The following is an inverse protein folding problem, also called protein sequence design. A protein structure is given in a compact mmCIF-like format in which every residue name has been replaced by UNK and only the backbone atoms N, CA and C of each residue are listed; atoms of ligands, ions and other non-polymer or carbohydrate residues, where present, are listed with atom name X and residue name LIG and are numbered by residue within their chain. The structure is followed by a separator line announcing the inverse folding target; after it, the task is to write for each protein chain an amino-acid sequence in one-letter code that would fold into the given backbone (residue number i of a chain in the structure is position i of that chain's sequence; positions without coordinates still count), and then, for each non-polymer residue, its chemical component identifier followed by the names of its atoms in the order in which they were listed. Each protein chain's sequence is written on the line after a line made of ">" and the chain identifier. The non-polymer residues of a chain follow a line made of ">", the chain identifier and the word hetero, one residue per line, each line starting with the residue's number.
data_IF_273424888675
#
_entry.id   IF_273424888675
#
_cell.length_a   1.000
_cell.length_b   1.000
_cell.length_c   1.000
_cell.angle_alpha   90.00
_cell.angle_beta   90.00
_cell.angle_gamma   90.00
#
_symmetry.space_group_name_H-M   'P 1'
#
loop_
_entity.id
_entity.type
_entity.pdbx_description
1 polymer ?
#
# COMPACT_ATOMS: atom_id res chain seq x y z
N UNK A 1 -0.38 -21.87 34.98
CA UNK A 1 0.70 -21.23 34.20
C UNK A 1 0.84 -19.84 33.58
N UNK A 2 1.14 -18.96 32.95
CA UNK A 2 1.26 -17.90 32.08
C UNK A 2 1.52 -18.82 30.94
N UNK A 3 1.20 -18.43 30.14
CA UNK A 3 1.28 -18.57 28.42
C UNK A 3 2.46 -17.65 27.74
N UNK A 4 3.78 -18.03 27.28
CA UNK A 4 4.64 -17.37 26.93
C UNK A 4 4.56 -16.85 25.62
N UNK A 5 4.74 -15.93 24.91
CA UNK A 5 4.56 -15.02 23.78
C UNK A 5 5.75 -15.86 23.25
N UNK A 6 5.29 -16.33 22.02
CA UNK A 6 6.57 -17.31 21.52
C UNK A 6 6.45 -16.32 20.13
N UNK A 7 5.56 -15.99 19.50
CA UNK A 7 5.68 -15.17 18.21
C UNK A 7 5.16 -13.50 17.89
N UNK A 8 5.82 -12.46 17.88
CA UNK A 8 5.13 -11.18 17.34
C UNK A 8 4.97 -11.34 16.08
N UNK A 9 4.04 -10.81 15.31
CA UNK A 9 3.25 -10.14 14.78
C UNK A 9 3.12 -8.71 14.39
N UNK A 10 3.59 -8.16 12.78
CA UNK A 10 3.92 -6.32 12.57
C UNK A 10 3.40 -6.90 11.35
N UNK A 11 2.57 -5.65 11.84
CA UNK A 11 1.71 -5.14 10.46
C UNK A 11 2.98 -4.28 9.39
N UNK A 12 2.93 -4.00 8.34
CA UNK A 12 3.53 -3.44 6.91
C UNK A 12 3.68 -2.08 7.40
N UNK A 13 2.80 -1.57 6.18
CA UNK A 13 2.55 0.11 5.69
C UNK A 13 2.14 0.72 6.71
N UNK A 14 2.84 1.95 7.43
CA UNK A 14 2.24 2.90 8.31
C UNK A 14 2.53 2.02 9.54
N UNK A 15 3.35 1.26 9.65
CA UNK A 15 3.83 0.50 10.83
C UNK A 15 4.99 0.55 11.26
N UNK A 16 5.57 -0.05 9.81
CA UNK A 16 7.18 -0.12 9.82
C UNK A 16 7.74 0.54 9.06
N UNK A 17 7.14 0.92 7.92
CA UNK A 17 7.82 2.38 6.80
C UNK A 17 6.36 3.04 6.71
N UNK A 18 6.42 4.35 5.93
CA UNK A 18 6.02 5.24 5.78
C UNK A 18 5.08 4.88 4.03
N UNK A 19 3.83 4.82 4.39
CA UNK A 19 2.93 4.27 3.09
C UNK A 19 1.60 5.38 2.77
N UNK A 20 1.02 5.67 3.29
CA UNK A 20 0.30 6.68 3.10
C UNK A 20 0.40 8.51 2.18
N UNK A 21 1.17 8.65 2.77
CA UNK A 21 1.82 10.11 2.66
C UNK A 21 2.16 9.92 0.73
N UNK A 22 2.87 8.60 0.30
CA UNK A 22 3.06 8.12 -1.26
C UNK A 22 1.58 8.41 -1.60
N UNK A 23 0.43 7.61 -1.25
CA UNK A 23 -0.95 7.25 -1.84
C UNK A 23 -1.79 8.90 -1.31
N UNK A 24 -1.26 9.54 -0.96
CA UNK A 24 -2.09 10.90 -0.79
C UNK A 24 -1.81 11.98 -1.89
N UNK A 25 -0.07 11.42 -1.92
CA UNK A 25 0.47 12.37 -2.94
C UNK A 25 0.26 12.10 -4.94
N UNK A 26 -0.03 10.51 -4.92
CA UNK A 26 -0.48 10.01 -6.00
C UNK A 26 -1.87 10.63 -6.29
N UNK A 27 -2.47 10.80 -5.90
CA UNK A 27 -4.22 10.95 -5.64
C UNK A 27 -3.94 12.25 -5.49
N UNK A 28 -3.51 12.97 -4.86
CA UNK A 28 -3.71 14.79 -5.84
C UNK A 28 -3.42 14.77 -7.10
N UNK A 29 -1.71 14.44 -7.52
CA UNK A 29 -1.80 14.28 -8.95
C UNK A 29 -2.68 13.48 -9.55
N UNK A 30 -3.36 12.41 -9.31
CA UNK A 30 -4.39 11.93 -9.65
C UNK A 30 -6.02 12.87 -10.22
N UNK A 31 -6.43 13.65 -9.04
CA UNK A 31 -7.24 14.36 -9.09
C UNK A 31 -6.91 15.47 -9.85
N UNK A 32 -5.87 16.45 -9.79
CA UNK A 32 -5.21 17.15 -11.17
C UNK A 32 -5.57 17.03 -12.48
N UNK A 33 -4.90 15.42 -12.69
CA UNK A 33 -5.14 14.83 -14.11
C UNK A 33 -7.01 15.17 -13.84
N UNK A 34 -7.74 14.79 -13.40
CA UNK A 34 -9.25 14.95 -13.93
C UNK A 34 -9.93 15.84 -13.68
N UNK A 35 -9.30 16.93 -13.26
CA UNK A 35 -9.89 18.45 -13.35
C UNK A 35 -10.94 18.99 -13.58
N UNK A 36 -10.82 18.40 -15.24
CA UNK A 36 -11.92 18.81 -16.71
C UNK A 36 -13.41 18.27 -15.91
N UNK A 37 -13.53 16.98 -15.12
CA UNK A 37 -14.55 16.29 -14.92
C UNK A 37 -14.85 16.09 -13.62
N UNK A 38 -14.35 17.10 -12.50
CA UNK A 38 -14.74 17.79 -11.13
C UNK A 38 -13.91 17.64 -10.76
N UNK A 39 -14.33 18.31 -8.99
CA UNK A 39 -13.29 18.86 -8.28
C UNK A 39 -12.87 17.85 -7.54
N UNK A 40 -11.32 18.35 -7.07
CA UNK A 40 -10.45 17.36 -6.45
C UNK A 40 -11.55 15.79 -5.43
N UNK A 41 -12.36 17.07 -4.14
CA UNK A 41 -13.26 15.98 -3.49
C UNK A 41 -14.36 15.22 -4.37
N UNK A 42 -14.73 15.13 -5.15
CA UNK A 42 -15.91 14.77 -5.73
C UNK A 42 -15.18 13.65 -6.61
N UNK A 43 -13.34 13.90 -6.91
CA UNK A 43 -12.91 12.50 -7.98
C UNK A 43 -12.61 11.61 -6.63
N UNK A 44 -12.06 12.18 -5.55
CA UNK A 44 -11.74 11.51 -4.06
C UNK A 44 -12.68 10.63 -4.10
N UNK A 45 -14.10 10.97 -4.14
CA UNK A 45 -14.89 10.18 -3.23
C UNK A 45 -15.64 9.58 -4.32
N UNK A 46 -15.11 9.62 -5.79
CA UNK A 46 -15.51 8.64 -6.59
C UNK A 46 -14.50 7.31 -7.08
N UNK A 47 -13.65 7.48 -6.41
CA UNK A 47 -12.24 6.64 -6.47
C UNK A 47 -12.39 5.71 -5.28
N UNK A 48 -12.62 6.73 -3.72
CA UNK A 48 -13.61 5.76 -2.26
C UNK A 48 -14.41 4.91 -3.09
N UNK A 49 -15.27 5.08 -3.60
CA UNK A 49 -16.54 4.50 -3.68
C UNK A 49 -15.99 3.13 -4.24
N UNK A 50 -15.15 3.25 -5.91
CA UNK A 50 -15.05 2.43 -6.57
C UNK A 50 -13.73 1.55 -6.07
N UNK A 51 -12.92 1.94 -5.26
CA UNK A 51 -12.30 0.89 -4.21
C UNK A 51 -13.22 0.01 -3.56
N UNK A 52 -13.96 0.17 -2.59
CA UNK A 52 -14.90 0.05 -1.70
C UNK A 52 -15.79 -1.34 -2.82
N UNK A 53 -15.83 -1.16 -3.65
CA UNK A 53 -16.53 -2.02 -4.81
C UNK A 53 -15.73 -2.75 -5.03
N UNK A 54 -14.89 -3.06 -5.20
CA UNK A 54 -13.24 -3.52 -6.01
C UNK A 54 -12.97 -4.22 -4.68
N UNK A 55 -13.16 -4.10 -3.18
CA UNK A 55 -12.07 -4.34 -2.50
C UNK A 55 -12.33 -6.00 -2.60
N UNK A 56 -13.41 -6.76 -2.06
CA UNK A 56 -13.30 -7.63 -2.72
C UNK A 56 -12.99 -9.19 -3.31
N UNK A 57 -13.23 -8.38 -4.40
CA UNK A 57 -12.47 -9.11 -5.91
C UNK A 57 -10.91 -8.53 -5.86
N UNK A 58 -10.49 -7.63 -5.65
CA UNK A 58 -8.89 -6.87 -6.23
C UNK A 58 -7.82 -6.94 -4.83
N UNK A 59 -8.69 -6.98 -3.63
CA UNK A 59 -7.95 -6.39 -2.00
C UNK A 59 -7.15 -5.20 -2.08
N UNK A 60 -6.37 -4.92 -1.26
CA UNK A 60 -5.67 -4.03 -1.02
C UNK A 60 -4.11 -3.65 -1.59
N UNK A 61 -4.11 -2.51 -2.09
CA UNK A 61 -2.67 -2.37 -2.31
C UNK A 61 -2.71 -1.88 -3.80
N UNK A 62 -1.41 -1.28 -3.95
CA UNK A 62 -1.20 -0.53 -5.23
C UNK A 62 -1.94 -0.32 -6.85
N UNK A 63 -1.89 -1.95 -6.67
CA UNK A 63 -2.42 -2.49 -7.55
C UNK A 63 -3.79 -2.25 -7.87
N UNK A 64 -4.53 -2.96 -6.75
CA UNK A 64 -5.95 -2.39 -6.53
C UNK A 64 -6.32 -1.02 -6.93
N UNK A 65 -5.16 0.14 -5.86
CA UNK A 65 -5.38 1.08 -6.31
C UNK A 65 -5.57 2.06 -8.11
N UNK A 66 -4.85 1.29 -8.40
CA UNK A 66 -4.13 1.67 -9.56
C UNK A 66 -5.52 1.54 -10.71
N UNK A 67 -6.24 -0.25 -10.41
CA UNK A 67 -7.22 -0.51 -11.29
C UNK A 67 -8.34 0.31 -11.09
N UNK A 68 -8.72 0.83 -9.70
CA UNK A 68 -9.76 1.51 -9.21
C UNK A 68 -9.69 3.05 -9.57
N UNK A 69 -8.17 3.48 -10.05
CA UNK A 69 -7.92 4.67 -10.97
C UNK A 69 -9.13 4.50 -12.06
N UNK A 70 -7.71 3.73 -12.67
CA UNK A 70 -8.35 3.81 -14.56
C UNK A 70 -10.36 3.52 -14.45
N UNK A 71 -10.92 2.71 -13.76
CA UNK A 71 -12.14 2.77 -13.65
C UNK A 71 -13.21 3.75 -13.31
N UNK A 72 -12.61 4.15 -12.30
CA UNK A 72 -12.97 6.02 -11.63
C UNK A 72 -13.09 7.22 -13.25
N UNK A 73 -11.89 6.71 -13.59
CA UNK A 73 -11.60 7.98 -14.45
C UNK A 73 -12.15 7.65 -16.31
N UNK A 74 -13.06 6.36 -15.90
CA UNK A 74 -13.68 6.05 -17.46
C UNK A 74 -14.81 6.33 -17.04
N UNK A 75 -15.50 6.21 -15.76
CA UNK A 75 -16.88 6.28 -15.26
C UNK A 75 -17.33 7.66 -15.40
N UNK A 76 -16.51 8.61 -14.79
CA UNK A 76 -16.33 10.04 -14.84
C UNK A 76 -16.55 10.68 -15.88
N UNK A 77 -15.73 10.46 -17.06
CA UNK A 77 -15.99 10.61 -18.15
C UNK A 77 -16.70 10.00 -19.23
N UNK A 78 -17.53 9.43 -18.53
CA UNK A 78 -18.20 8.51 -19.57
C UNK A 78 -17.50 7.76 -20.70
N UNK A 79 -16.52 7.34 -20.46
CA UNK A 79 -15.32 6.76 -21.29
C UNK A 79 -14.60 7.80 -22.48
N UNK A 80 -14.89 8.88 -22.37
CA UNK A 80 -14.04 9.67 -23.30
C UNK A 80 -13.00 10.43 -22.88
N UNK A 81 -11.86 10.26 -21.79
CA UNK A 81 -10.71 10.10 -21.16
C UNK A 81 -9.92 9.76 -22.52
N UNK A 82 -8.75 10.94 -22.24
CA UNK A 82 -8.28 10.56 -23.55
C UNK A 82 -6.87 9.14 -23.17
N UNK A 83 -6.41 8.55 -24.06
CA UNK A 83 -5.58 7.26 -23.15
C UNK A 83 -4.36 7.70 -22.84
N UNK A 84 -3.78 9.43 -23.16
CA UNK A 84 -2.73 9.78 -22.58
C UNK A 84 -2.75 9.82 -21.12
N UNK A 85 -4.22 10.43 -20.81
CA UNK A 85 -4.17 10.77 -19.61
C UNK A 85 -4.49 9.08 -18.52
N UNK A 86 -4.86 8.20 -19.30
CA UNK A 86 -5.20 6.58 -18.77
C UNK A 86 -3.45 6.33 -18.91
N UNK A 87 -2.59 6.28 -19.65
CA UNK A 87 -0.90 6.36 -19.12
C UNK A 87 -0.88 6.96 -17.91
N UNK A 88 -0.47 8.01 -18.40
CA UNK A 88 -0.24 9.04 -16.95
C UNK A 88 -1.03 8.35 -15.05
N UNK A 89 -1.98 7.86 -15.30
CA UNK A 89 -2.55 7.37 -14.12
C UNK A 89 -2.12 5.88 -13.99
N UNK A 90 -1.83 5.45 -15.33
CA UNK A 90 -1.02 4.00 -14.63
C UNK A 90 0.39 3.84 -14.51
N UNK A 91 0.85 5.04 -14.66
CA UNK A 91 2.15 5.54 -14.17
C UNK A 91 2.33 6.27 -13.32
N UNK A 92 1.21 6.51 -12.25
CA UNK A 92 0.86 7.29 -11.12
C UNK A 92 1.08 5.90 -10.03
N UNK A 93 0.34 5.01 -10.38
CA UNK A 93 -0.29 3.66 -10.01
C UNK A 93 1.68 3.10 -10.01
N UNK A 94 2.29 2.66 -11.16
CA UNK A 94 3.76 1.97 -10.74
C UNK A 94 4.27 2.86 -9.83
N UNK A 95 4.60 3.92 -9.68
CA UNK A 95 5.07 4.79 -9.17
C UNK A 95 5.30 4.25 -7.55
N UNK A 96 4.10 4.21 -7.06
CA UNK A 96 3.69 3.28 -5.49
C UNK A 96 4.30 1.52 -4.99
N UNK A 97 4.42 1.43 -6.37
CA UNK A 97 5.47 -0.12 -6.47
C UNK A 97 6.43 0.14 -6.31
N UNK A 98 7.15 1.45 -7.04
CA UNK A 98 8.71 1.79 -6.88
C UNK A 98 9.04 3.33 -5.41
N UNK A 99 8.35 3.49 -4.67
CA UNK A 99 8.16 4.57 -3.83
C UNK A 99 9.53 3.64 -2.85
N UNK A 100 10.15 4.77 -2.17
CA UNK A 100 11.40 5.07 -1.64
C UNK A 100 10.62 4.15 -0.01
N UNK A 101 11.91 3.48 0.37
CA UNK A 101 10.94 2.74 1.98
C UNK A 101 11.75 3.73 3.22
N UNK A 102 10.83 4.70 3.77
CA UNK A 102 11.18 4.99 4.93
C UNK A 102 10.52 4.64 6.20
N UNK A 103 11.50 3.80 7.10
CA UNK A 103 11.64 3.02 8.06
C UNK A 103 10.65 4.67 8.87
N UNK A 104 10.52 3.91 9.93
CA UNK A 104 9.32 4.78 11.17
C UNK A 104 10.51 4.78 12.28
N UNK A 105 10.49 6.20 13.17
CA UNK A 105 11.30 5.92 13.87
C UNK A 105 11.45 4.82 15.03
N UNK A 106 12.41 4.18 15.50
CA UNK A 106 12.27 3.39 16.38
C UNK A 106 12.56 1.95 15.98
N UNK A 107 11.96 1.93 14.59
CA UNK A 107 11.43 0.36 13.98
C UNK A 107 12.83 -0.68 13.90
N UNK A 108 13.93 0.13 13.71
CA UNK A 108 15.11 -0.90 13.25
C UNK A 108 15.88 -1.56 14.82
N UNK A 109 15.58 -0.64 15.48
CA UNK A 109 16.12 -0.73 17.01
C UNK A 109 15.29 -1.78 17.98
N UNK A 110 14.10 -1.25 17.73
CA UNK A 110 12.80 -2.40 18.40
C UNK A 110 13.14 -3.75 17.53
N UNK A 111 13.28 -3.66 16.22
CA UNK A 111 13.56 -5.14 15.77
C UNK A 111 14.47 -5.76 15.60
N UNK A 112 15.64 -5.15 16.24
CA UNK A 112 17.25 -5.15 16.91
C UNK A 112 16.92 -6.27 18.17
N UNK A 113 16.41 -4.99 19.17
CA UNK A 113 16.43 -5.58 20.41
C UNK A 113 15.50 -7.01 20.30
N UNK A 114 14.14 -6.92 20.17
CA UNK A 114 13.54 -7.99 19.60
C UNK A 114 14.50 -9.60 19.65
N UNK A 115 15.10 -9.27 18.69
CA UNK A 115 15.91 -10.21 17.79
C UNK A 115 17.11 -10.57 18.82
N UNK A 116 17.34 -9.78 19.09
CA UNK A 116 18.85 -10.21 20.34
C UNK A 116 18.57 -10.48 21.78
N UNK A 117 17.12 -10.77 21.77
CA UNK A 117 16.87 -11.97 23.10
C UNK A 117 16.31 -13.18 22.55
N UNK A 118 16.83 -13.53 21.39
CA UNK A 118 16.20 -15.09 21.28
C UNK A 118 15.08 -15.50 21.92
N UNK A 119 14.35 -14.55 21.96
CA UNK A 119 12.98 -15.11 22.60
C UNK A 119 11.82 -15.24 21.55
N UNK A 120 11.56 -14.63 20.66
CA UNK A 120 10.46 -14.69 19.77
C UNK A 120 11.00 -14.65 18.42
N UNK A 121 9.92 -15.36 17.76
CA UNK A 121 9.85 -15.44 16.33
C UNK A 121 8.88 -14.24 15.95
N UNK A 122 9.62 -13.36 14.76
CA UNK A 122 9.52 -12.04 14.16
C UNK A 122 8.83 -12.14 12.88
N UNK A 123 7.38 -12.40 12.79
CA UNK A 123 6.91 -12.47 11.40
C UNK A 123 6.35 -10.98 10.96
N UNK A 124 6.02 -10.89 9.53
CA UNK A 124 5.19 -9.65 9.18
C UNK A 124 3.51 -10.15 8.56
N UNK A 125 3.02 -9.59 9.27
CA UNK A 125 1.80 -9.61 8.17
C UNK A 125 0.97 -8.77 8.16
N UNK A 126 0.60 -9.01 6.88
CA UNK A 126 -0.44 -7.63 6.09
C UNK A 126 -1.36 -8.20 5.09
N UNK A 127 -2.09 -6.57 4.88
CA UNK A 127 -3.46 -7.22 3.74
C UNK A 127 -3.20 -6.92 2.20
N UNK A 128 -1.81 -6.34 2.64
CA UNK A 128 -1.15 -5.79 1.15
C UNK A 128 -0.63 -7.07 0.30
N UNK A 129 -0.83 -6.52 -1.13
CA UNK A 129 -0.27 -7.76 -2.03
C UNK A 129 0.95 -8.36 -2.00
N UNK A 130 1.41 -9.56 -1.93
CA UNK A 130 2.01 -10.75 -1.49
C UNK A 130 3.73 -9.64 -2.37
N UNK A 131 3.61 -9.91 -3.01
CA UNK A 131 5.14 -9.98 -4.32
C UNK A 131 5.05 -8.02 -4.39
N UNK A 132 4.50 -7.26 -4.21
CA UNK A 132 4.77 -5.72 -3.13
C UNK A 132 5.12 -5.92 -2.13
N UNK A 133 4.96 -6.27 -1.18
CA UNK A 133 4.91 -6.57 0.50
C UNK A 133 6.19 -7.01 0.52
N UNK A 134 6.74 -8.24 -0.38
CA UNK A 134 8.17 -8.79 -0.16
C UNK A 134 8.70 -8.22 -0.69
N UNK A 135 9.23 -7.30 -1.66
CA UNK A 135 9.32 -6.34 -2.49
C UNK A 135 10.08 -4.83 -1.17
N UNK A 136 9.19 -4.74 -0.89
CA UNK A 136 9.26 -3.69 0.49
C UNK A 136 10.41 -4.15 1.18
N UNK A 137 9.97 -5.28 1.71
CA UNK A 137 10.18 -5.73 3.19
C UNK A 137 12.27 -5.87 2.86
N UNK A 138 12.16 -6.59 1.58
CA UNK A 138 13.94 -6.50 1.05
C UNK A 138 14.33 -5.75 0.87
N UNK A 139 13.86 -4.33 0.27
CA UNK A 139 14.47 -3.31 0.50
C UNK A 139 14.38 -2.38 1.59
N UNK A 140 13.80 -2.78 2.31
CA UNK A 140 13.70 -1.77 3.44
C UNK A 140 14.81 -2.23 4.13
N UNK A 141 15.61 -3.48 3.75
CA UNK A 141 16.83 -3.96 5.09
C UNK A 141 15.90 -4.60 6.19
N UNK A 142 14.80 -4.69 6.57
CA UNK A 142 14.65 -5.67 7.61
C UNK A 142 14.57 -6.94 7.12
N UNK A 143 14.49 -7.61 5.77
CA UNK A 143 14.12 -8.99 5.97
C UNK A 143 14.76 -10.18 7.03
N UNK A 144 16.06 -9.82 7.36
CA UNK A 144 16.75 -10.75 8.31
C UNK A 144 16.33 -10.82 9.93
N UNK A 145 15.49 -9.47 9.88
CA UNK A 145 14.83 -10.01 11.28
C UNK A 145 13.60 -10.67 11.68
N UNK A 146 13.00 -11.33 10.42
CA UNK A 146 11.75 -11.95 10.58
C UNK A 146 12.04 -13.13 9.37
N UNK A 147 11.09 -14.21 10.17
CA UNK A 147 11.10 -15.74 9.84
C UNK A 147 9.88 -15.87 8.54
N UNK A 148 9.08 -15.00 8.79
CA UNK A 148 7.96 -15.52 7.70
C UNK A 148 7.42 -13.95 7.21
N UNK A 149 6.57 -14.30 6.22
CA UNK A 149 5.71 -12.78 5.93
C UNK A 149 4.43 -13.29 4.76
N UNK A 150 3.49 -12.99 5.50
CA UNK A 150 2.19 -13.48 4.81
C UNK A 150 1.37 -12.70 4.41
N UNK A 151 0.37 -12.18 3.40
CA UNK A 151 -1.07 -11.50 3.54
C UNK A 151 -2.23 -12.03 4.34
N UNK A 152 -3.00 -11.22 4.79
CA UNK A 152 -4.53 -12.03 5.30
C UNK A 152 -5.15 -11.67 3.96
N UNK A 153 -6.41 -12.29 3.47
CA UNK A 153 -7.42 -12.02 2.82
C UNK A 153 -8.13 -11.25 3.11
N UNK A 154 -8.06 -10.99 4.85
CA UNK A 154 -9.42 -10.10 4.89
C UNK A 154 -9.25 -8.46 5.24
#
# INVERSE_FOLDING_TARGET
>A
MKELIKVIAFDADDTLWSNEPFFQEVEKQYTDLLKPYGTSKEISAALFQTEMNNLQILGYGAKAFTISMVETALQISNGKIAADIIRQIVDLGKSLLKMPIELLPGVKETLKTLKETGKYKLVVATKGDLLDQENKLERSGLSPYFCLLYTSPS
#
